data_IF_374560796462
#
_entry.id   IF_374560796462
#
_cell.length_a   1.000
_cell.length_b   1.000
_cell.length_c   1.000
_cell.angle_alpha   90.00
_cell.angle_beta   90.00
_cell.angle_gamma   90.00
#
_symmetry.space_group_name_H-M   'P 1'
#
loop_
_entity.id
_entity.type
_entity.pdbx_description
1 polymer ?
#
# COMPACT_ATOMS: atom_id res chain seq x y z
N UNK A 1 -11.21 -27.98 -8.17
CA UNK A 1 -10.54 -28.56 -6.57
C UNK A 1 -10.13 -27.31 -5.86
N UNK A 2 -9.88 -25.76 -5.97
CA UNK A 2 -9.29 -24.83 -5.44
C UNK A 2 -11.11 -24.64 -5.12
N UNK A 3 -11.88 -24.07 -5.62
CA UNK A 3 -13.32 -23.41 -4.83
C UNK A 3 -14.12 -24.32 -4.33
N UNK A 4 -13.53 -25.66 -4.36
CA UNK A 4 -13.90 -26.93 -2.98
C UNK A 4 -13.58 -26.19 -1.50
N UNK A 5 -12.32 -26.27 -1.78
CA UNK A 5 -11.18 -25.96 -0.52
C UNK A 5 -11.54 -24.81 0.26
N UNK A 6 -12.07 -23.59 -0.73
CA UNK A 6 -12.01 -22.11 -0.29
C UNK A 6 -12.97 -22.40 0.36
N UNK A 7 -14.53 -23.05 -0.54
CA UNK A 7 -15.88 -23.24 0.42
C UNK A 7 -15.83 -23.80 1.70
N UNK A 8 -15.09 -24.88 2.00
CA UNK A 8 -14.87 -25.50 3.02
C UNK A 8 -14.33 -24.85 4.21
N UNK A 9 -13.05 -24.06 4.04
CA UNK A 9 -12.20 -23.36 4.74
C UNK A 9 -13.10 -22.07 5.50
N UNK A 10 -14.06 -21.30 4.63
CA UNK A 10 -14.87 -20.20 5.18
C UNK A 10 -15.85 -21.11 5.77
N UNK A 11 -16.40 -21.79 5.64
CA UNK A 11 -17.64 -22.50 6.02
C UNK A 11 -17.45 -23.05 7.67
N UNK A 12 -15.81 -24.02 7.99
CA UNK A 12 -15.18 -23.90 8.60
C UNK A 12 -14.84 -23.15 9.75
N UNK A 13 -14.17 -22.03 9.08
CA UNK A 13 -13.80 -20.94 9.73
C UNK A 13 -14.77 -20.25 10.75
N UNK A 14 -15.80 -19.84 10.00
CA UNK A 14 -16.81 -18.95 10.61
C UNK A 14 -18.02 -19.81 11.31
N UNK A 15 -17.76 -21.64 11.03
CA UNK A 15 -18.96 -22.34 12.17
C UNK A 15 -18.03 -22.09 13.48
N UNK A 16 -16.44 -22.43 13.28
CA UNK A 16 -15.51 -22.60 14.48
C UNK A 16 -15.70 -21.37 15.38
N UNK A 17 -15.31 -20.14 15.00
CA UNK A 17 -15.59 -18.90 15.35
C UNK A 17 -16.92 -18.42 15.38
N UNK A 18 -17.98 -18.45 15.26
CA UNK A 18 -18.96 -18.15 15.76
C UNK A 18 -19.42 -19.45 16.85
N UNK A 19 -19.34 -20.63 17.02
CA UNK A 19 -19.39 -21.39 17.90
C UNK A 19 -18.58 -20.75 19.30
N UNK A 20 -17.60 -20.77 19.23
CA UNK A 20 -16.48 -19.86 20.24
C UNK A 20 -17.04 -18.79 20.97
N UNK A 21 -17.36 -18.33 19.67
CA UNK A 21 -17.68 -16.70 20.66
C UNK A 21 -19.30 -16.99 20.98
N UNK A 22 -20.36 -17.51 20.67
CA UNK A 22 -21.25 -18.02 21.64
C UNK A 22 -21.39 -18.67 22.57
N UNK A 23 -20.33 -19.26 22.74
CA UNK A 23 -20.02 -20.41 23.85
C UNK A 23 -19.94 -19.02 25.17
N UNK A 24 -18.39 -18.46 24.81
CA UNK A 24 -17.72 -17.50 25.26
C UNK A 24 -18.90 -16.51 25.96
N UNK A 25 -19.70 -16.01 25.27
CA UNK A 25 -20.66 -15.07 25.77
C UNK A 25 -21.73 -15.96 26.44
N UNK A 26 -21.86 -17.21 26.28
CA UNK A 26 -22.86 -17.67 27.23
C UNK A 26 -22.22 -18.09 28.56
N UNK A 27 -20.83 -18.78 28.47
CA UNK A 27 -19.93 -19.10 29.94
C UNK A 27 -19.50 -17.95 30.74
N UNK A 28 -19.00 -17.21 30.31
CA UNK A 28 -17.86 -15.81 30.49
C UNK A 28 -18.68 -14.67 31.13
N UNK A 29 -20.36 -14.73 30.52
CA UNK A 29 -21.13 -13.47 30.60
C UNK A 29 -20.23 -12.10 29.39
N UNK A 30 -21.08 -10.65 29.89
CA UNK A 30 -20.69 -9.65 29.61
C UNK A 30 -20.54 -8.60 30.94
N UNK A 31 -19.51 -8.29 31.12
CA UNK A 31 -18.94 -7.28 31.83
C UNK A 31 -19.02 -6.19 31.36
N UNK A 32 -19.59 -5.64 30.19
CA UNK A 32 -19.28 -4.40 29.75
C UNK A 32 -20.67 -3.37 30.03
N UNK A 33 -19.62 -2.16 30.44
CA UNK A 33 -20.43 -1.06 30.59
C UNK A 33 -20.71 -0.05 28.91
N UNK A 34 -22.15 -0.06 28.60
CA UNK A 34 -22.48 -0.32 27.39
C UNK A 34 -22.43 0.97 26.87
N UNK A 35 -22.67 2.34 27.82
CA UNK A 35 -22.08 3.88 27.52
C UNK A 35 -20.86 3.73 26.56
N UNK A 36 -19.52 2.93 27.41
CA UNK A 36 -18.11 3.36 27.30
C UNK A 36 -17.72 2.53 25.86
N UNK A 37 -18.80 1.21 25.73
CA UNK A 37 -18.42 0.06 24.69
C UNK A 37 -19.46 0.82 23.40
N UNK A 38 -20.07 1.33 23.05
CA UNK A 38 -20.68 2.22 21.99
C UNK A 38 -19.85 3.26 21.90
N UNK A 39 -19.08 3.83 22.29
CA UNK A 39 -17.78 5.35 22.14
C UNK A 39 -17.32 4.50 21.55
N UNK A 40 -16.39 3.52 22.32
CA UNK A 40 -15.13 2.66 21.63
C UNK A 40 -15.59 1.91 20.27
N UNK A 41 -16.47 1.51 20.38
CA UNK A 41 -17.38 0.77 18.76
C UNK A 41 -17.11 1.55 17.65
N UNK A 42 -18.23 3.09 17.77
CA UNK A 42 -17.78 4.29 17.09
C UNK A 42 -16.43 4.64 16.88
N UNK A 43 -15.75 5.03 17.13
CA UNK A 43 -14.51 4.97 16.81
C UNK A 43 -13.52 4.03 16.15
N UNK A 44 -13.65 2.90 16.84
CA UNK A 44 -13.24 1.22 15.72
C UNK A 44 -13.52 1.66 14.55
N UNK A 45 -14.55 1.72 14.48
CA UNK A 45 -15.66 1.76 13.13
C UNK A 45 -15.26 3.10 12.33
N UNK A 46 -15.10 4.09 12.92
CA UNK A 46 -14.12 4.98 11.96
C UNK A 46 -13.08 5.19 11.81
N UNK A 47 -12.00 4.61 13.32
CA UNK A 47 -10.24 4.29 12.50
C UNK A 47 -10.20 3.17 11.05
N UNK A 48 -11.23 2.37 11.56
CA UNK A 48 -11.10 1.41 10.27
C UNK A 48 -11.70 2.03 8.97
N UNK A 49 -12.75 2.89 8.87
CA UNK A 49 -12.86 3.62 7.40
C UNK A 49 -12.07 4.56 7.03
N UNK A 50 -10.92 5.20 7.92
CA UNK A 50 -9.92 5.87 7.81
C UNK A 50 -8.22 4.89 7.48
N UNK A 51 -8.63 3.61 7.75
CA UNK A 51 -7.51 2.69 7.11
C UNK A 51 -6.84 2.83 5.88
N UNK A 52 -5.64 2.72 5.32
CA UNK A 52 -5.29 2.58 4.49
C UNK A 52 -5.20 1.33 3.51
N UNK A 53 -4.89 1.31 2.76
CA UNK A 53 -5.02 0.06 1.58
C UNK A 53 -3.26 -0.01 1.11
N UNK A 54 -2.23 -0.82 1.60
CA UNK A 54 -1.17 -1.29 1.37
C UNK A 54 -1.55 -2.68 0.77
N UNK A 55 -0.83 -2.81 -0.49
CA UNK A 55 -1.54 -3.93 -1.10
C UNK A 55 -2.71 -4.46 -0.97
N UNK A 56 -2.73 -5.78 -0.28
CA UNK A 56 -4.09 -6.32 -0.04
C UNK A 56 -4.72 -6.13 0.90
N UNK A 57 -3.37 -5.73 2.02
CA UNK A 57 -3.70 -5.62 3.90
C UNK A 57 -4.01 -3.96 3.95
N UNK A 58 -5.44 -4.22 4.59
CA UNK A 58 -5.63 -3.16 5.37
C UNK A 58 -5.14 -2.51 6.78
N UNK A 59 -4.14 -1.56 6.64
CA UNK A 59 -2.96 -1.19 7.75
C UNK A 59 -4.40 -0.28 8.73
N UNK A 60 -5.00 -0.43 9.53
CA UNK A 60 -5.85 0.85 10.80
C UNK A 60 -5.25 0.71 11.97
N UNK A 61 -5.71 1.63 12.24
CA UNK A 61 -5.69 1.83 14.00
C UNK A 61 -6.38 1.46 14.87
N UNK A 62 -7.63 0.64 14.26
CA UNK A 62 -8.20 0.18 15.49
C UNK A 62 -8.09 -1.22 16.33
N UNK A 63 -7.35 -1.40 16.30
CA UNK A 63 -6.52 -2.37 17.10
C UNK A 63 -6.49 -2.12 18.46
N UNK A 64 -5.83 -0.91 18.71
CA UNK A 64 -5.53 -0.02 19.60
C UNK A 64 -6.85 0.50 20.61
N UNK A 65 -7.97 0.29 19.94
CA UNK A 65 -9.32 -0.16 20.47
C UNK A 65 -9.66 -1.12 20.96
N UNK A 66 -9.02 -2.49 20.36
CA UNK A 66 -9.37 -3.90 20.54
C UNK A 66 -8.62 -3.77 21.86
N UNK A 67 -7.32 -3.20 22.17
CA UNK A 67 -6.17 -3.76 23.11
C UNK A 67 -6.57 -2.81 24.65
N UNK A 68 -7.70 -1.32 24.09
CA UNK A 68 -7.61 -0.94 25.19
C UNK A 68 -9.44 -1.52 25.90
N UNK A 69 -9.98 -1.86 24.77
CA UNK A 69 -11.13 -2.84 24.84
C UNK A 69 -10.80 -4.00 25.86
N UNK A 70 -9.95 -4.93 25.97
CA UNK A 70 -9.48 -5.77 26.35
C UNK A 70 -9.06 -5.58 27.95
N UNK A 71 -8.10 -4.25 28.06
CA UNK A 71 -7.94 -3.86 29.20
C UNK A 71 -9.14 -2.90 30.49
N UNK A 72 -10.29 -2.85 29.87
CA UNK A 72 -10.72 -2.50 30.63
C UNK A 72 -12.18 -3.38 30.63
N UNK A 73 -12.79 -3.98 29.66
CA UNK A 73 -13.76 -5.05 29.77
C UNK A 73 -13.37 -6.87 29.69
N UNK A 74 -12.45 -7.07 29.20
CA UNK A 74 -11.37 -8.35 29.47
C UNK A 74 -11.62 -9.05 28.24
N UNK A 75 -11.29 -10.58 28.07
CA UNK A 75 -11.35 -11.05 27.19
C UNK A 75 -12.61 -11.13 25.95
N UNK A 76 -13.88 -11.25 26.50
CA UNK A 76 -14.97 -11.27 26.12
C UNK A 76 -15.63 -9.89 25.06
N UNK A 77 -15.21 -8.77 26.03
CA UNK A 77 -15.90 -7.71 26.03
C UNK A 77 -14.79 -7.17 24.74
N UNK A 78 -13.54 -7.53 24.68
CA UNK A 78 -12.70 -7.14 23.26
C UNK A 78 -13.01 -8.17 22.09
N UNK A 79 -13.34 -9.13 22.27
CA UNK A 79 -14.01 -10.24 21.08
C UNK A 79 -15.45 -9.43 20.95
N UNK A 80 -15.76 -9.06 21.74
CA UNK A 80 -17.50 -8.98 21.10
C UNK A 80 -17.50 -7.34 19.84
N UNK A 81 -16.30 -6.47 20.75
CA UNK A 81 -15.92 -4.96 20.12
C UNK A 81 -15.49 -5.29 18.80
N UNK A 82 -14.54 -6.14 18.40
CA UNK A 82 -13.85 -6.67 17.52
C UNK A 82 -14.52 -7.07 16.47
N UNK A 83 -15.30 -7.99 16.62
CA UNK A 83 -15.94 -9.03 16.02
C UNK A 83 -17.37 -7.85 14.93
N UNK A 84 -17.81 -6.75 15.87
CA UNK A 84 -18.87 -6.22 15.50
C UNK A 84 -17.89 -5.08 14.89
N UNK A 85 -17.22 -4.36 15.31
CA UNK A 85 -16.52 -3.58 14.27
C UNK A 85 -16.26 -3.92 12.91
N UNK A 86 -15.69 -5.18 12.68
CA UNK A 86 -15.34 -5.18 11.66
C UNK A 86 -16.42 -6.03 10.51
N UNK A 87 -17.48 -6.59 11.07
CA UNK A 87 -18.74 -7.04 10.66
C UNK A 87 -19.51 -5.82 10.12
N UNK A 88 -18.90 -4.58 10.87
CA UNK A 88 -20.08 -3.57 10.36
C UNK A 88 -19.28 -3.13 9.28
N UNK A 89 -17.87 -3.06 9.43
CA UNK A 89 -16.85 -2.30 8.28
C UNK A 89 -17.66 -3.31 7.05
N UNK A 90 -17.22 -4.53 7.08
CA UNK A 90 -17.22 -5.48 6.10
C UNK A 90 -18.81 -5.63 5.36
N UNK A 91 -19.91 -5.67 6.08
CA UNK A 91 -21.22 -5.88 5.62
C UNK A 91 -22.16 -4.67 5.52
N UNK A 92 -22.04 -3.76 6.23
CA UNK A 92 -22.19 -2.17 6.35
C UNK A 92 -21.83 -1.64 5.63
N UNK A 93 -20.84 -1.12 5.35
CA UNK A 93 -19.83 -0.31 4.66
C UNK A 93 -19.29 -0.95 3.43
N UNK A 94 -18.90 -2.02 3.79
CA UNK A 94 -18.72 -2.75 2.26
C UNK A 94 -19.46 -3.21 1.54
N UNK A 95 -20.62 -3.36 1.95
CA UNK A 95 -21.44 -4.39 1.33
C UNK A 95 -21.42 -5.95 1.10
N UNK A 96 -20.46 -6.91 1.73
CA UNK A 96 -19.95 -7.95 1.34
C UNK A 96 -19.96 -9.41 3.05
N UNK A 97 -21.52 -9.54 2.68
CA UNK A 97 -21.76 -10.15 3.86
C UNK A 97 -20.78 -11.42 4.00
N UNK A 98 -20.81 -12.29 3.28
CA UNK A 98 -19.97 -13.20 3.26
C UNK A 98 -18.54 -12.85 4.09
N UNK A 99 -17.79 -12.26 3.64
CA UNK A 99 -16.36 -11.46 4.07
C UNK A 99 -16.54 -11.25 5.19
N UNK A 100 -17.58 -10.47 5.70
CA UNK A 100 -18.04 -9.89 7.52
C UNK A 100 -18.04 -10.94 8.37
N UNK A 101 -18.62 -12.07 8.03
CA UNK A 101 -18.88 -13.29 8.71
C UNK A 101 -17.75 -13.77 8.82
N UNK A 102 -17.03 -14.12 7.72
CA UNK A 102 -15.46 -14.58 7.66
C UNK A 102 -14.57 -13.39 8.16
N UNK A 103 -14.66 -12.13 8.25
CA UNK A 103 -13.92 -11.73 9.22
C UNK A 103 -14.34 -11.52 11.17
N UNK A 104 -15.50 -12.26 11.00
CA UNK A 104 -16.57 -12.00 12.60
C UNK A 104 -15.93 -13.20 13.12
N UNK A 105 -15.61 -14.49 12.36
CA UNK A 105 -15.04 -15.75 12.93
C UNK A 105 -13.99 -15.60 13.17
N UNK A 106 -12.76 -15.40 12.37
CA UNK A 106 -11.14 -15.28 12.69
C UNK A 106 -11.27 -14.24 13.74
N UNK A 107 -11.49 -12.51 13.96
CA UNK A 107 -11.65 -11.86 14.83
C UNK A 107 -11.90 -12.53 16.05
N UNK A 108 -13.09 -13.36 16.18
CA UNK A 108 -13.56 -14.14 17.51
C UNK A 108 -12.19 -15.34 18.08
N UNK A 109 -11.91 -15.72 16.95
CA UNK A 109 -10.66 -17.08 17.57
C UNK A 109 -9.65 -15.97 17.93
N UNK A 110 -9.66 -14.77 16.68
CA UNK A 110 -7.98 -14.22 17.61
C UNK A 110 -8.13 -13.71 18.78
N UNK A 111 -8.92 -12.96 18.71
CA UNK A 111 -8.74 -12.12 20.39
C UNK A 111 -9.28 -13.27 21.96
N UNK A 112 -10.55 -14.18 21.50
CA UNK A 112 -10.77 -15.54 22.57
C UNK A 112 -9.30 -15.86 23.07
N UNK A 113 -8.76 -16.52 22.20
CA UNK A 113 -7.22 -17.63 22.18
C UNK A 113 -6.67 -16.65 22.74
N UNK A 114 -6.44 -15.87 22.27
CA UNK A 114 -5.12 -14.43 22.74
C UNK A 114 -5.63 -14.03 24.14
N UNK A 115 -7.01 -13.71 24.98
CA UNK A 115 -7.02 -13.34 25.80
C UNK A 115 -7.30 -14.10 27.16
N UNK A 116 -7.34 -15.81 26.59
CA UNK A 116 -7.89 -17.11 27.26
C UNK A 116 -6.23 -16.99 27.60
N UNK A 117 -4.94 -16.87 26.73
CA UNK A 117 -3.78 -17.69 26.91
C UNK A 117 -3.23 -16.14 28.10
N UNK A 118 -3.62 -15.08 28.10
CA UNK A 118 -3.04 -14.05 28.76
C UNK A 118 -3.68 -14.73 30.15
N UNK A 119 -4.69 -14.92 30.25
CA UNK A 119 -5.83 -15.37 31.75
C UNK A 119 -4.81 -16.59 32.19
N UNK A 120 -4.47 -17.30 31.35
CA UNK A 120 -4.00 -18.82 31.74
C UNK A 120 -1.88 -18.81 32.32
N UNK A 121 -1.42 -17.61 31.93
CA UNK A 121 -0.10 -17.44 32.22
C UNK A 121 -0.13 -16.41 33.38
N UNK A 122 -1.47 -16.39 33.97
CA UNK A 122 -1.65 -15.30 35.03
C UNK A 122 -1.98 -13.88 35.17
N UNK A 123 -2.17 -13.05 33.84
CA UNK A 123 -2.81 -11.66 33.57
C UNK A 123 -4.16 -11.29 34.14
N UNK A 124 -3.85 -10.14 34.86
CA UNK A 124 -5.23 -10.17 35.79
C UNK A 124 -5.93 -8.47 34.67
N UNK A 125 -7.12 -8.58 34.08
CA UNK A 125 -8.01 -7.73 33.39
C UNK A 125 -8.16 -6.39 35.09
N UNK A 126 -7.88 -5.70 34.26
CA UNK A 126 -8.38 -3.84 34.98
C UNK A 126 -7.12 -3.72 35.75
N UNK A 127 -6.18 -4.27 35.79
CA UNK A 127 -4.81 -3.86 36.28
C UNK A 127 -3.99 -3.81 35.26
N UNK A 128 -3.53 -2.25 35.08
CA UNK A 128 -2.43 -1.53 34.57
C UNK A 128 -1.12 -1.60 35.30
N UNK A 129 -0.14 -2.26 35.63
CA UNK A 129 0.66 -2.32 36.34
C UNK A 129 2.23 -2.43 35.42
N UNK A 130 3.15 -2.04 35.69
CA UNK A 130 4.43 -2.58 34.74
C UNK A 130 4.34 -4.15 34.89
N UNK A 131 4.37 -4.82 36.08
CA UNK A 131 4.34 -6.43 36.57
C UNK A 131 2.88 -7.06 35.21
N UNK A 132 2.40 -6.39 34.50
CA UNK A 132 1.27 -7.07 34.07
C UNK A 132 1.68 -6.90 32.30
N UNK A 133 2.42 -5.70 32.16
CA UNK A 133 3.17 -5.31 30.91
C UNK A 133 3.21 -6.78 30.24
N UNK A 134 4.03 -7.37 30.70
CA UNK A 134 5.02 -9.09 29.92
C UNK A 134 3.26 -9.42 28.86
N UNK A 135 2.50 -9.96 29.88
CA UNK A 135 1.16 -10.31 29.70
C UNK A 135 0.52 -9.96 28.62
N UNK A 136 0.17 -8.65 28.53
CA UNK A 136 -0.42 -7.60 27.75
C UNK A 136 0.46 -7.60 26.86
N UNK A 137 1.70 -7.74 26.57
CA UNK A 137 2.43 -8.17 25.29
C UNK A 137 2.60 -9.69 24.76
N UNK A 138 1.81 -10.66 25.76
CA UNK A 138 1.78 -12.03 25.01
C UNK A 138 0.17 -12.01 24.19
N UNK A 139 -0.67 -11.33 24.58
CA UNK A 139 -2.37 -10.90 24.41
C UNK A 139 -2.38 -10.52 22.98
N UNK A 140 -1.29 -9.30 22.77
CA UNK A 140 -0.81 -8.47 21.46
C UNK A 140 -0.32 -9.44 20.46
N UNK A 141 0.74 -10.33 20.86
CA UNK A 141 1.71 -11.24 20.04
C UNK A 141 0.03 -12.14 19.40
N UNK A 142 0.04 -12.95 20.39
CA UNK A 142 -1.03 -14.06 20.11
C UNK A 142 -2.22 -13.38 19.07
N UNK A 143 -2.69 -12.31 19.66
CA UNK A 143 -4.10 -11.68 19.02
C UNK A 143 -3.10 -11.82 17.30
N UNK A 144 -2.33 -11.05 16.80
CA UNK A 144 -1.93 -10.75 15.78
C UNK A 144 -0.93 -11.43 15.10
N UNK A 145 -0.88 -12.72 15.69
CA UNK A 145 -0.24 -13.79 15.08
C UNK A 145 -1.12 -14.72 14.27
N UNK A 146 -2.31 -14.92 15.42
CA UNK A 146 -3.65 -15.65 15.16
C UNK A 146 -4.07 -15.08 13.62
N UNK A 147 -4.78 -13.95 13.68
CA UNK A 147 -5.40 -12.72 12.82
C UNK A 147 -4.52 -12.94 11.36
N UNK A 148 -3.36 -12.80 11.64
CA UNK A 148 -2.06 -12.93 10.56
C UNK A 148 -1.95 -14.38 9.73
N UNK A 149 -2.19 -15.37 10.58
CA UNK A 149 -2.12 -16.79 10.03
C UNK A 149 -3.39 -16.93 9.67
N UNK A 150 -4.17 -17.21 10.01
CA UNK A 150 -5.51 -17.47 9.89
C UNK A 150 -5.62 -16.07 8.28
N UNK A 151 -5.48 -14.83 8.20
CA UNK A 151 -5.96 -13.91 6.93
C UNK A 151 -4.95 -14.50 5.84
N UNK A 152 -3.55 -14.97 6.06
CA UNK A 152 -2.62 -15.83 5.20
C UNK A 152 -3.35 -16.63 4.34
N UNK A 153 -3.90 -17.53 5.47
CA UNK A 153 -4.37 -19.34 5.19
C UNK A 153 -5.85 -18.72 3.62
N UNK A 154 -6.62 -17.61 4.45
CA UNK A 154 -7.74 -17.18 4.11
C UNK A 154 -7.59 -17.09 2.31
N UNK A 155 -6.62 -15.52 2.77
CA UNK A 155 -5.99 -15.47 0.79
C UNK A 155 -5.24 -16.57 0.25
N UNK A 156 -4.60 -17.42 0.58
CA UNK A 156 -3.97 -18.78 -0.19
C UNK A 156 -4.50 -19.17 -0.71
N UNK A 157 -5.61 -19.57 0.18
CA UNK A 157 -7.01 -20.35 -0.30
C UNK A 157 -7.80 -20.13 -1.51
N UNK A 158 -7.90 -18.54 -1.30
CA UNK A 158 -8.32 -17.94 -2.82
C UNK A 158 -7.35 -17.99 -3.85
N UNK A 159 -6.46 -18.41 -3.91
CA UNK A 159 -5.13 -17.99 -5.35
C UNK A 159 -4.84 -16.91 -5.18
N UNK A 160 -4.75 -15.79 -3.78
CA UNK A 160 -4.29 -14.44 -4.35
C UNK A 160 -2.63 -14.43 -4.02
N UNK A 161 -2.58 -14.79 -3.06
CA UNK A 161 -1.20 -14.46 -2.91
C UNK A 161 -0.47 -15.92 -2.30
N UNK A 162 1.30 -15.56 -3.01
CA UNK A 162 2.44 -16.89 -2.45
C UNK A 162 3.18 -16.34 -0.94
N UNK A 163 3.57 -17.22 -0.17
CA UNK A 163 3.77 -17.26 1.28
C UNK A 163 5.13 -15.93 1.21
N UNK A 164 5.82 -15.62 0.47
CA UNK A 164 6.93 -15.05 0.16
C UNK A 164 6.39 -13.85 0.02
N UNK A 165 5.28 -13.33 -0.70
CA UNK A 165 4.73 -11.98 -0.82
C UNK A 165 4.14 -11.64 0.70
N UNK A 166 3.79 -12.18 1.11
CA UNK A 166 2.15 -12.03 2.26
C UNK A 166 3.46 -11.90 3.79
N UNK A 167 4.21 -12.57 3.37
CA UNK A 167 5.05 -12.14 5.00
C UNK A 167 6.49 -11.52 5.06
N UNK A 168 6.74 -10.55 3.89
CA UNK A 168 7.29 -9.44 3.79
C UNK A 168 7.34 -8.11 3.79
N UNK A 169 6.99 -6.81 3.25
CA UNK A 169 6.81 -5.82 3.65
C UNK A 169 5.50 -5.55 4.72
N UNK A 170 4.43 -6.30 4.26
CA UNK A 170 3.29 -5.69 4.52
C UNK A 170 2.79 -6.43 6.51
N UNK A 171 3.07 -7.57 6.48
CA UNK A 171 3.26 -7.84 7.82
C UNK A 171 4.08 -7.35 8.30
N UNK A 172 5.27 -6.79 8.22
CA UNK A 172 6.63 -6.21 8.94
C UNK A 172 6.15 -4.67 9.32
N UNK A 173 5.17 -3.64 8.61
CA UNK A 173 4.85 -2.62 8.20
C UNK A 173 3.59 -2.91 9.50
N UNK A 174 2.55 -4.01 9.24
CA UNK A 174 1.43 -3.73 9.97
C UNK A 174 2.60 -4.42 12.26
N UNK A 175 3.35 -4.88 11.81
CA UNK A 175 3.96 -5.37 13.32
C UNK A 175 4.60 -4.29 13.55
N UNK A 176 4.94 -3.20 12.73
CA UNK A 176 5.37 -1.81 13.38
C UNK A 176 4.61 -1.22 13.66
N UNK A 177 3.45 -0.83 13.26
CA UNK A 177 2.73 0.07 14.03
C UNK A 177 2.14 -0.58 15.11
N UNK A 178 2.30 -1.92 15.71
CA UNK A 178 1.80 -2.10 17.39
C UNK A 178 2.87 -1.72 17.98
N UNK A 179 4.06 -1.30 18.10
CA UNK A 179 5.16 -0.43 18.67
C UNK A 179 4.44 0.81 19.00
N UNK A 180 3.65 1.58 18.46
CA UNK A 180 2.99 2.67 19.18
C UNK A 180 1.47 2.55 19.46
N UNK A 181 1.13 1.33 18.88
CA UNK A 181 -0.79 1.05 19.58
C UNK A 181 -0.60 0.45 21.14
N UNK A 182 0.11 -0.52 21.33
CA UNK A 182 0.46 -0.70 23.17
C UNK A 182 0.53 0.29 23.97
N UNK A 183 1.50 1.55 23.94
CA UNK A 183 1.45 2.44 24.60
C UNK A 183 0.94 3.32 24.55
N UNK A 184 0.10 3.65 23.58
CA UNK A 184 -0.77 4.13 23.52
C UNK A 184 -2.55 3.92 24.10
N UNK A 185 -2.46 1.85 23.82
CA UNK A 185 -4.03 1.13 24.29
C UNK A 185 -3.60 1.59 26.09
N UNK A 186 -2.49 1.29 26.28
CA UNK A 186 -2.00 1.09 27.93
C UNK A 186 -2.39 2.62 28.38
N UNK A 187 -2.32 3.76 27.74
CA UNK A 187 -2.62 5.11 28.43
C UNK A 187 -3.87 5.44 28.61
N UNK A 188 -4.61 4.82 26.82
CA UNK A 188 -6.15 5.16 27.41
C UNK A 188 -6.96 4.12 28.57
N UNK A 189 -6.65 2.92 28.41
CA UNK A 189 -6.87 1.88 29.85
C UNK A 189 -6.70 2.65 31.11
N UNK A 190 -5.06 3.56 31.34
CA UNK A 190 -5.27 4.07 32.91
C UNK A 190 -5.76 5.26 32.56
N UNK A 191 -6.13 6.16 31.62
CA UNK A 191 -7.13 7.23 31.39
C UNK A 191 -8.99 6.96 32.22
N UNK A 192 -9.16 5.53 31.63
CA UNK A 192 -10.12 5.38 32.01
C UNK A 192 -10.36 5.09 33.40
N UNK A 193 -9.50 4.37 33.94
CA UNK A 193 -9.46 3.61 35.31
C UNK A 193 -9.09 4.91 36.18
N UNK A 194 -8.26 5.98 36.15
CA UNK A 194 -8.12 7.50 37.25
C UNK A 194 -8.58 8.37 36.85
N UNK A 195 -9.17 8.09 35.26
CA UNK A 195 -10.08 9.85 35.32
C UNK A 195 -11.38 10.30 35.18
N UNK A 196 -12.22 10.76 34.81
CA UNK A 196 -13.44 10.86 33.94
C UNK A 196 -13.83 10.17 32.73
N UNK A 197 -14.45 9.87 32.82
CA UNK A 197 -14.91 9.42 31.05
C UNK A 197 -14.66 10.62 29.86
N UNK A 198 -15.11 11.80 30.35
CA UNK A 198 -14.41 13.28 29.66
C UNK A 198 -13.03 13.24 29.01
N UNK A 199 -12.47 12.86 29.96
CA UNK A 199 -10.87 12.55 29.64
C UNK A 199 -10.56 11.72 28.58
N UNK A 200 -10.75 10.30 29.36
CA UNK A 200 -11.44 9.28 27.87
C UNK A 200 -12.00 9.38 26.43
N UNK A 201 -12.95 10.00 26.29
CA UNK A 201 -13.20 10.28 24.92
C UNK A 201 -12.75 11.41 24.57
N UNK A 202 -11.90 12.45 25.45
CA UNK A 202 -10.84 13.50 24.57
C UNK A 202 -9.58 12.31 24.07
N UNK A 203 -9.41 11.96 25.39
CA UNK A 203 -7.46 11.13 24.63
C UNK A 203 -8.08 10.20 23.32
N UNK A 204 -9.33 10.07 22.94
CA UNK A 204 -9.45 8.80 21.86
C UNK A 204 -9.71 10.43 20.53
N UNK A 205 -9.99 11.40 20.69
CA UNK A 205 -9.91 12.05 19.73
C UNK A 205 -8.22 12.15 18.58
N UNK A 206 -7.64 12.36 19.34
CA UNK A 206 -6.00 12.30 18.43
C UNK A 206 -5.93 11.17 17.62
N UNK A 207 -6.46 10.36 17.90
CA UNK A 207 -6.08 8.73 17.31
C UNK A 207 -6.92 8.80 15.56
N UNK A 208 -8.05 9.71 15.60
CA UNK A 208 -8.76 10.45 14.41
C UNK A 208 -7.88 11.28 13.80
N UNK A 209 -7.65 12.16 14.09
CA UNK A 209 -6.86 13.02 13.46
C UNK A 209 -5.39 12.21 13.09
N UNK A 210 -4.53 11.35 13.52
CA UNK A 210 -3.51 10.42 13.30
C UNK A 210 -3.90 9.93 11.95
N UNK A 211 -4.75 9.11 12.03
CA UNK A 211 -5.52 8.26 11.14
C UNK A 211 -5.77 9.19 9.87
N UNK A 212 -6.35 10.02 9.65
CA UNK A 212 -6.41 11.20 8.70
C UNK A 212 -5.66 11.86 8.35
N UNK A 213 -4.37 12.18 9.11
CA UNK A 213 -3.22 12.57 8.85
C UNK A 213 -2.26 11.87 8.13
N UNK A 214 -2.62 10.44 8.46
CA UNK A 214 -1.61 9.44 7.46
C UNK A 214 -2.26 8.55 6.39
N UNK A 215 -3.31 8.96 6.53
CA UNK A 215 -4.27 8.95 4.69
C UNK A 215 -4.14 9.61 4.05
N UNK A 216 -4.23 11.09 4.47
CA UNK A 216 -3.81 12.29 3.55
C UNK A 216 -2.64 12.01 3.24
N UNK A 217 -1.54 11.93 3.79
CA UNK A 217 0.20 11.56 3.55
C UNK A 217 0.05 10.56 2.53
N UNK A 218 -0.56 9.87 2.75
CA UNK A 218 -0.60 8.71 1.55
C UNK A 218 -1.40 8.81 -0.03
N UNK A 219 -2.57 9.44 0.25
CA UNK A 219 -3.25 9.92 -0.78
C UNK A 219 -2.06 11.19 -1.53
N UNK A 220 -1.75 11.73 -0.80
CA UNK A 220 -0.69 12.72 -1.77
C UNK A 220 0.82 12.12 -1.92
N UNK A 221 1.21 11.53 -1.80
CA UNK A 221 2.53 10.79 -2.44
C UNK A 221 1.76 10.33 -3.70
N UNK A 222 0.69 9.50 -3.42
CA UNK A 222 0.01 8.78 -4.78
C UNK A 222 0.04 10.02 -5.81
N UNK A 223 -0.32 10.92 -5.13
CA UNK A 223 -0.62 12.00 -6.54
C UNK A 223 0.22 12.31 -6.91
N UNK A 224 1.32 12.76 -6.27
CA UNK A 224 2.42 13.43 -6.84
C UNK A 224 3.11 12.34 -6.99
N UNK A 225 3.33 11.07 -7.65
CA UNK A 225 3.59 10.21 -8.44
C UNK A 225 3.04 10.24 -9.54
N UNK A 226 1.63 10.21 -9.83
CA UNK A 226 1.41 10.25 -10.99
C UNK A 226 1.52 11.68 -11.66
N UNK A 227 1.19 12.93 -10.62
CA UNK A 227 2.11 14.08 -11.19
C UNK A 227 3.26 13.64 -12.06
N UNK A 228 4.26 13.09 -11.74
CA UNK A 228 5.65 13.43 -11.71
C UNK A 228 5.78 12.25 -12.99
N UNK A 229 5.02 10.82 -13.36
CA UNK A 229 4.81 9.97 -14.51
C UNK A 229 3.91 10.97 -15.77
N UNK A 230 3.03 11.60 -15.60
CA UNK A 230 2.72 12.49 -16.87
C UNK A 230 3.80 13.52 -17.19
N UNK A 231 4.56 14.49 -16.11
CA UNK A 231 5.53 14.89 -16.82
C UNK A 231 6.57 14.68 -17.30
N UNK A 232 7.12 13.46 -16.76
CA UNK A 232 7.82 12.83 -17.57
C UNK A 232 7.37 12.49 -19.11
N UNK A 233 6.81 12.25 -18.88
CA UNK A 233 5.67 11.86 -20.35
C UNK A 233 5.64 12.90 -20.93
N UNK A 234 5.36 14.11 -20.55
CA UNK A 234 5.42 15.60 -21.79
C UNK A 234 6.42 15.44 -22.37
N UNK A 235 7.72 15.67 -21.54
CA UNK A 235 8.57 16.12 -21.37
C UNK A 235 9.38 15.08 -22.89
N UNK A 236 9.02 13.69 -22.85
CA UNK A 236 9.31 12.76 -24.13
C UNK A 236 8.83 13.10 -25.00
N UNK A 237 7.99 13.44 -25.48
CA UNK A 237 7.02 14.11 -26.34
C UNK A 237 7.47 15.41 -26.78
N UNK A 238 7.69 16.61 -25.66
CA UNK A 238 8.21 17.41 -26.30
C UNK A 238 9.60 17.42 -26.53
N UNK A 239 10.75 16.73 -25.88
CA UNK A 239 11.68 16.61 -26.71
C UNK A 239 11.78 16.20 -28.08
N UNK A 240 10.96 15.14 -28.36
CA UNK A 240 10.96 14.56 -29.71
C UNK A 240 10.60 15.56 -30.86
N UNK A 241 9.64 16.42 -30.06
CA UNK A 241 9.05 17.60 -31.24
C UNK A 241 9.98 18.73 -31.36
N UNK A 242 10.99 18.97 -30.25
CA UNK A 242 11.96 20.24 -30.44
C UNK A 242 13.01 19.02 -31.14
N UNK A 243 13.66 18.74 -30.91
CA UNK A 243 14.50 17.55 -32.13
C UNK A 243 14.09 17.57 -33.61
N UNK A 244 12.49 17.26 -34.15
CA UNK A 244 12.51 17.41 -35.36
C UNK A 244 12.35 18.90 -35.93
N UNK A 245 12.06 19.71 -34.81
CA UNK A 245 11.90 21.34 -35.14
C UNK A 245 13.27 21.44 -35.48
N UNK A 246 14.39 21.74 -34.77
CA UNK A 246 15.61 21.98 -34.80
C UNK A 246 16.29 21.65 -35.70
N UNK A 247 15.84 20.37 -36.41
CA UNK A 247 17.04 19.94 -37.80
C UNK A 247 16.24 20.87 -38.96
N UNK A 248 14.29 20.65 -38.99
CA UNK A 248 13.75 21.35 -39.86
C UNK A 248 14.40 23.03 -39.76
N UNK A 249 14.88 23.44 -38.70
CA UNK A 249 15.44 25.00 -38.77
C UNK A 249 16.68 25.15 -39.24
N UNK A 250 17.77 24.13 -38.89
CA UNK A 250 18.73 23.89 -39.23
C UNK A 250 19.05 23.75 -41.14
N UNK A 251 18.09 22.93 -41.43
CA UNK A 251 18.06 22.64 -42.79
C UNK A 251 17.71 23.93 -43.37
N UNK A 252 16.49 24.34 -43.02
CA UNK A 252 16.14 25.66 -43.66
C UNK A 252 17.54 26.90 -43.72
N UNK A 253 17.95 27.25 -42.92
CA UNK A 253 19.19 28.36 -42.36
C UNK A 253 20.53 27.70 -43.33
N UNK A 254 20.25 26.33 -43.09
CA UNK A 254 21.76 26.09 -44.62
C UNK A 254 21.13 26.41 -46.05
N UNK A 255 20.10 26.17 -46.43
CA UNK A 255 19.67 26.60 -47.74
C UNK A 255 19.36 27.98 -48.18
N UNK A 256 19.32 29.06 -46.99
CA UNK A 256 19.68 30.09 -46.93
C UNK A 256 20.98 31.24 -47.20
N UNK A 257 21.91 30.48 -46.34
CA UNK A 257 23.42 31.16 -45.73
C UNK A 257 24.02 30.64 -47.04
N UNK A 258 23.76 29.26 -48.03
CA UNK A 258 24.88 28.98 -48.45
C UNK A 258 23.72 28.49 -49.71
N UNK A 259 24.26 28.20 -51.15
CA UNK A 259 23.96 28.32 -52.26
C UNK A 259 24.06 26.87 -52.51
N UNK A 260 23.44 25.62 -52.36
CA UNK A 260 23.63 24.28 -52.44
C UNK A 260 23.00 23.62 -53.06
N UNK A 261 23.25 22.22 -53.96
CA UNK A 261 22.17 21.60 -55.04
C UNK A 261 21.44 21.18 -53.97
N UNK A 262 21.85 20.02 -52.74
CA UNK A 262 20.89 19.18 -51.95
C UNK A 262 21.81 19.44 -50.23
N UNK A 263 21.55 19.57 -49.13
CA UNK A 263 21.78 18.93 -47.99
C UNK A 263 20.90 17.44 -47.35
N UNK A 264 21.76 17.29 -45.90
CA UNK A 264 21.39 16.35 -45.61
C UNK A 264 22.04 16.11 -44.13
N UNK A 265 21.53 16.09 -43.30
CA UNK A 265 21.59 15.66 -42.02
C UNK A 265 21.52 14.41 -41.35
N UNK A 266 22.57 14.16 -40.74
CA UNK A 266 22.64 12.73 -40.40
C UNK A 266 22.22 12.73 -38.95
N UNK A 267 22.01 11.62 -38.12
CA UNK A 267 22.17 11.77 -36.69
C UNK A 267 22.94 10.37 -36.32
N UNK A 268 23.69 10.19 -35.54
CA UNK A 268 25.00 8.65 -35.08
C UNK A 268 24.47 8.62 -33.82
N UNK A 269 23.89 6.94 -34.18
CA UNK A 269 23.58 6.20 -32.97
C UNK A 269 24.73 5.69 -32.16
N UNK A 270 24.80 5.41 -31.08
CA UNK A 270 26.31 4.32 -30.13
C UNK A 270 26.84 3.86 -30.90
N UNK A 271 26.53 3.15 -31.90
CA UNK A 271 27.38 2.08 -32.60
C UNK A 271 28.22 2.79 -33.49
N UNK A 272 28.24 4.24 -33.68
CA UNK A 272 28.41 4.53 -34.75
C UNK A 272 28.12 4.47 -36.49
N UNK A 273 27.06 4.17 -35.92
CA UNK A 273 25.70 4.08 -38.27
C UNK A 273 25.10 5.70 -37.47
N UNK A 274 25.61 6.12 -38.81
CA UNK A 274 24.64 7.56 -39.12
C UNK A 274 23.42 6.72 -39.83
N UNK A 275 22.32 7.48 -39.27
CA UNK A 275 20.76 7.52 -40.28
C UNK A 275 20.98 8.74 -40.75
N UNK A 276 20.15 8.77 -41.81
CA UNK A 276 19.76 9.90 -42.74
C UNK A 276 18.72 10.55 -41.92
N UNK A 277 18.59 11.77 -41.14
CA UNK A 277 17.10 11.70 -40.80
C UNK A 277 16.50 13.30 -41.30
N UNK A 278 17.05 14.04 -42.13
CA UNK A 278 16.17 15.15 -42.82
C UNK A 278 17.36 14.98 -44.29
N UNK A 279 16.80 15.68 -45.09
CA UNK A 279 17.44 15.75 -46.38
C UNK A 279 16.50 17.26 -47.54
N UNK A 280 17.03 17.72 -47.86
CA UNK A 280 16.77 18.53 -48.84
C UNK A 280 17.69 19.32 -50.18
N UNK A 281 16.96 19.46 -51.20
CA UNK A 281 17.58 18.95 -52.73
C UNK A 281 16.74 18.91 -53.96
N UNK A 282 17.13 19.04 -55.12
CA UNK A 282 16.83 18.85 -56.16
C UNK A 282 16.76 17.21 -56.41
N UNK A 283 15.88 16.38 -57.38
CA UNK A 283 16.25 15.42 -57.63
C UNK A 283 16.91 14.30 -57.62
N UNK A 284 17.90 15.04 -58.42
CA UNK A 284 19.22 14.76 -58.56
C UNK A 284 20.34 14.45 -57.37
N UNK A 285 20.07 15.20 -56.60
CA UNK A 285 20.73 15.43 -55.31
C UNK A 285 20.49 14.51 -54.48
N UNK A 286 19.40 14.95 -53.86
CA UNK A 286 18.98 13.56 -52.88
C UNK A 286 18.86 12.06 -53.09
N UNK A 287 19.13 11.87 -54.62
CA UNK A 287 19.38 10.29 -55.19
C UNK A 287 20.73 10.02 -54.82
N UNK A 288 21.59 10.81 -54.52
CA UNK A 288 23.03 10.89 -53.69
C UNK A 288 23.16 10.62 -52.51
N UNK A 289 22.04 10.59 -51.48
CA UNK A 289 22.02 10.63 -50.05
C UNK A 289 21.69 8.77 -49.67
N UNK A 290 22.42 8.04 -49.23
CA UNK A 290 22.45 6.51 -48.39
C UNK A 290 21.32 6.66 -47.31
N UNK A 291 20.07 5.77 -46.63
CA UNK A 291 19.84 5.69 -45.64
C UNK A 291 20.65 5.88 -44.29
N UNK A 292 21.82 4.82 -44.55
CA UNK A 292 22.37 4.80 -43.89
C UNK A 292 24.35 4.43 -43.82
N UNK A 293 25.00 5.02 -43.18
CA UNK A 293 26.32 5.09 -43.43
C UNK A 293 27.26 4.60 -42.19
N UNK A 294 27.71 3.66 -42.17
CA UNK A 294 28.94 2.96 -41.35
C UNK A 294 30.03 3.78 -40.74
N UNK A 295 31.06 3.82 -39.94
CA UNK A 295 32.26 4.19 -39.63
C UNK A 295 32.87 3.78 -40.39
N UNK A 296 33.67 4.92 -41.24
CA UNK A 296 34.85 4.88 -42.46
C UNK A 296 33.89 4.57 -43.74
N UNK A 297 32.96 4.34 -43.72
CA UNK A 297 32.53 4.29 -44.98
C UNK A 297 31.71 5.39 -45.81
N UNK A 298 32.39 5.56 -46.95
CA UNK A 298 32.24 6.73 -48.01
C UNK A 298 32.51 8.44 -47.25
N UNK A 299 32.46 9.43 -47.36
CA UNK A 299 33.14 10.76 -47.00
C UNK A 299 32.13 10.47 -45.54
N UNK A 300 30.75 10.58 -45.46
CA UNK A 300 29.94 10.73 -44.20
C UNK A 300 30.74 9.88 -43.16
N UNK A 301 30.88 8.58 -43.30
CA UNK A 301 31.81 7.76 -42.65
C UNK A 301 33.01 7.83 -42.03
N UNK A 302 33.77 8.73 -42.83
CA UNK A 302 34.93 9.26 -42.28
C UNK A 302 34.95 10.32 -41.60
N UNK A 303 34.27 11.32 -41.77
CA UNK A 303 33.72 12.51 -40.89
C UNK A 303 33.37 12.11 -39.81
N UNK A 304 32.71 11.00 -39.02
CA UNK A 304 32.40 10.59 -37.96
C UNK A 304 33.64 10.14 -37.29
N UNK A 305 34.04 9.13 -38.32
CA UNK A 305 35.98 8.22 -37.35
C UNK A 305 37.04 9.73 -37.23
N UNK A 306 36.55 11.11 -38.05
CA UNK A 306 37.89 12.11 -37.50
C UNK A 306 37.47 12.82 -37.08
N UNK A 307 35.81 13.24 -36.90
CA UNK A 307 35.43 14.34 -36.33
C UNK A 307 36.03 15.38 -36.22
N UNK A 308 36.05 15.75 -37.89
CA UNK A 308 36.52 16.93 -38.70
C UNK A 308 35.83 17.30 -39.81
N UNK A 309 35.52 18.63 -40.21
CA UNK A 309 35.12 18.84 -41.35
C UNK A 309 35.78 18.58 -42.50
N UNK A 310 35.29 18.05 -43.39
CA UNK A 310 36.15 17.78 -44.85
C UNK A 310 35.29 18.56 -46.06
N UNK A 311 36.45 19.49 -46.51
CA UNK A 311 35.54 19.87 -47.89
C UNK A 311 36.28 19.45 -49.25
N UNK A 312 35.63 18.87 -50.19
CA UNK A 312 36.23 18.12 -51.43
C UNK A 312 35.72 19.31 -52.47
N UNK A 313 36.86 19.99 -53.07
CA UNK A 313 36.18 20.84 -54.56
C UNK A 313 36.22 20.10 -55.90
N UNK A 314 36.43 18.75 -55.90
CA UNK A 314 35.87 18.26 -56.88
C UNK A 314 35.85 16.36 -56.23
N UNK A 315 34.52 15.98 -56.66
CA UNK A 315 34.43 14.73 -56.15
C UNK A 315 34.15 13.83 -57.44
#
# INVERSE_FOLDING_TARGET
>A
MGKYRELVFNITLITIGSILFVWALYCCGIGIDWRVFLILLAFAIILDNLGIMYTDIKLSLSPTIGITTFLIFGTVGAATLMVSSVMFDTIVVRKKIKNGLLNGGMFSIAYLVAGWFYEFIGGKIGIVSFSQVKYILSYVIISFLLNNFILYYALKVQGKILFKEYWNESVLLELGTYIVMIPVSLLLAYIYFKHSLLFFVLSLTPLIFIAYAFRMIRDLIKANKRLNAIYEMVKMINSKLELEQILDTIIEVISQVVSVSAAAIYLTDSNGVAALVKSIGNREGEEGFKENYFKDEGIIGKCISSNTTIAIKDL
#
